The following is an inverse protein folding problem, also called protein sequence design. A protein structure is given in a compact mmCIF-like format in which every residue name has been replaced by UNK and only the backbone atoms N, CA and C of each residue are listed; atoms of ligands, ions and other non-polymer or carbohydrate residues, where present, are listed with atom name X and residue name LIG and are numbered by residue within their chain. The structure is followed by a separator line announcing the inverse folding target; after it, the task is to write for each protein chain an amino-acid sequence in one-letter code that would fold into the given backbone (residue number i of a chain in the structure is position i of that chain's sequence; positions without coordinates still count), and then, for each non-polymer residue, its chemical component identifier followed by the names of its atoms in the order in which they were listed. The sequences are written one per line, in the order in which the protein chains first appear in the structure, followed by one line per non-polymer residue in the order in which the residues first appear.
data_IF_987856639686
#
_entry.id   IF_987856639686
#
_cell.length_a   1.000
_cell.length_b   1.000
_cell.length_c   1.000
_cell.angle_alpha   90.00
_cell.angle_beta   90.00
_cell.angle_gamma   90.00
#
_symmetry.space_group_name_H-M   'P 1'
#
loop_
_entity.id
_entity.type
_entity.pdbx_description
1 polymer ?
#
# COMPACT_ATOMS: atom_id res chain seq x y z
N UNK A 1 2.66 0.35 -17.71
CA UNK A 1 2.33 0.09 -16.05
C UNK A 1 1.41 -0.88 -16.14
N UNK A 2 1.38 -1.62 -15.67
CA UNK A 2 0.19 -2.64 -15.88
C UNK A 2 -0.46 -2.54 -14.54
N UNK A 3 -1.84 -2.51 -14.09
CA UNK A 3 -2.62 -2.90 -12.75
C UNK A 3 -2.89 -4.31 -12.90
N UNK A 4 -2.57 -4.94 -11.73
CA UNK A 4 -3.22 -6.51 -11.05
C UNK A 4 -4.14 -5.60 -9.83
N UNK A 5 -5.47 -6.30 -10.38
CA UNK A 5 -6.50 -6.30 -9.43
C UNK A 5 -6.55 -7.90 -8.38
N UNK A 6 -6.24 -7.93 -7.31
CA UNK A 6 -6.41 -9.04 -6.73
C UNK A 6 -7.20 -9.24 -6.11
N UNK A 7 -8.24 -8.12 -5.42
CA UNK A 7 -9.15 -8.27 -4.84
C UNK A 7 -9.22 -6.40 -4.87
N UNK A 8 -10.81 -6.09 -4.94
CA UNK A 8 -11.27 -4.94 -4.53
C UNK A 8 -13.02 -4.87 -3.70
N UNK A 9 -12.93 -5.35 -2.48
CA UNK A 9 -14.22 -5.43 -1.78
C UNK A 9 -13.81 -5.84 -0.16
N UNK A 10 -14.90 -5.68 0.59
CA UNK A 10 -14.91 -5.97 2.21
C UNK A 10 -14.60 -7.32 2.65
N UNK A 11 -14.02 -8.35 1.41
CA UNK A 11 -13.18 -9.41 2.10
C UNK A 11 -11.67 -9.10 1.30
N UNK A 12 -11.41 -8.12 1.17
CA UNK A 12 -9.86 -8.57 1.22
C UNK A 12 -9.85 -6.88 -0.32
N UNK A 13 -8.60 -6.18 -0.13
CA UNK A 13 -8.19 -5.12 -1.14
C UNK A 13 -6.50 -5.36 -1.89
N UNK A 14 -6.45 -5.43 -2.75
CA UNK A 14 -5.14 -5.44 -3.22
C UNK A 14 -5.21 -5.29 -4.66
N UNK A 15 -4.14 -4.29 -5.06
CA UNK A 15 -3.34 -3.72 -6.09
C UNK A 15 -1.94 -3.76 -6.30
N UNK A 16 -1.69 -4.40 -7.49
CA UNK A 16 -0.51 -3.76 -8.10
C UNK A 16 0.00 -3.26 -8.83
N UNK A 17 0.56 -2.07 -8.57
CA UNK A 17 0.88 -1.01 -10.05
C UNK A 17 2.53 -2.08 -10.58
N UNK A 18 2.35 -2.32 -11.62
CA UNK A 18 4.12 -3.10 -12.40
C UNK A 18 4.36 -2.17 -13.16
N UNK A 19 5.51 -1.62 -13.36
CA UNK A 19 6.13 -1.17 -14.17
C UNK A 19 6.68 -2.21 -15.34
N UNK A 20 6.22 -1.65 -16.92
CA UNK A 20 6.48 -2.40 -17.83
C UNK A 20 7.97 -3.13 -18.47
N UNK A 21 8.57 -1.27 -18.25
CA UNK A 21 10.01 -0.82 -18.34
C UNK A 21 10.83 -1.44 -17.20
N UNK A 22 10.48 -1.79 -16.32
CA UNK A 22 11.44 -1.91 -14.82
C UNK A 22 11.17 -3.12 -14.51
N UNK A 23 9.98 -3.89 -14.70
CA UNK A 23 9.49 -4.69 -13.81
C UNK A 23 9.08 -4.48 -11.97
N UNK A 24 9.30 -3.35 -11.75
CA UNK A 24 9.28 -2.80 -10.37
C UNK A 24 7.68 -3.19 -9.63
N UNK A 25 7.28 -3.16 -9.04
CA UNK A 25 6.04 -3.53 -8.52
C UNK A 25 5.76 -2.76 -6.72
N UNK A 26 5.04 -1.85 -6.96
CA UNK A 26 4.38 -1.23 -5.68
C UNK A 26 2.97 -1.75 -5.57
N UNK A 27 3.07 -2.34 -4.55
CA UNK A 27 1.65 -2.87 -3.75
C UNK A 27 1.20 -1.65 -2.85
N UNK A 28 -0.40 -1.95 -3.43
CA UNK A 28 -1.79 -0.89 -2.43
C UNK A 28 -2.33 -1.96 -2.28
N UNK A 29 -2.21 -1.46 -0.32
CA UNK A 29 -2.98 -2.57 -0.06
C UNK A 29 -2.84 -4.12 0.19
N UNK A 30 -2.88 -4.20 1.40
CA UNK A 30 -2.43 -5.54 1.77
C UNK A 30 -3.79 -6.65 2.03
N UNK A 31 -4.74 -6.78 2.06
CA UNK A 31 -6.16 -7.33 2.48
C UNK A 31 -6.77 -8.70 1.89
N UNK A 32 -5.85 -9.19 0.75
CA UNK A 32 -5.51 -10.69 0.33
C UNK A 32 -4.62 -11.64 0.58
N UNK A 33 -5.21 -13.02 0.62
CA UNK A 33 -4.05 -13.75 0.93
C UNK A 33 -2.43 -13.78 0.39
N UNK A 34 -1.31 -13.27 1.01
CA UNK A 34 -0.42 -13.31 0.13
C UNK A 34 0.02 -14.25 -0.79
N UNK A 35 -0.27 -15.43 -0.60
CA UNK A 35 -0.38 -16.37 -1.69
C UNK A 35 -0.81 -15.77 -3.23
N UNK A 36 -1.68 -15.42 -3.01
CA UNK A 36 -2.36 -13.93 -4.27
C UNK A 36 -1.25 -13.63 -5.02
N UNK A 37 -0.64 -12.42 -4.17
CA UNK A 37 0.61 -11.58 -5.00
C UNK A 37 1.46 -12.76 -5.25
N UNK A 38 2.26 -13.68 -4.17
CA UNK A 38 3.00 -14.53 -5.09
C UNK A 38 2.64 -15.11 -6.33
N UNK A 39 1.71 -15.60 -6.50
CA UNK A 39 1.24 -16.76 -7.40
C UNK A 39 1.08 -15.54 -8.93
N UNK A 40 0.42 -14.01 -8.85
CA UNK A 40 0.44 -13.03 -9.80
C UNK A 40 1.73 -13.06 -10.44
N UNK A 41 3.25 -12.70 -9.74
CA UNK A 41 3.95 -12.43 -9.28
C UNK A 41 5.62 -13.69 -10.09
N UNK A 42 4.60 -14.36 -10.38
CA UNK A 42 5.76 -16.02 -10.50
C UNK A 42 6.35 -16.09 -9.46
N UNK A 43 5.90 -15.89 -8.33
CA UNK A 43 7.02 -15.90 -7.20
C UNK A 43 8.10 -14.79 -7.26
N UNK A 44 8.19 -13.90 -7.84
CA UNK A 44 9.33 -12.81 -7.99
C UNK A 44 9.13 -11.55 -7.01
N UNK A 45 9.16 -12.15 -5.86
CA UNK A 45 8.88 -10.75 -4.81
C UNK A 45 10.02 -9.94 -4.61
N UNK A 46 10.86 -10.08 -5.29
CA UNK A 46 12.32 -9.48 -5.46
C UNK A 46 11.60 -8.10 -6.16
N UNK A 47 10.74 -8.37 -6.79
CA UNK A 47 10.35 -7.17 -7.88
C UNK A 47 9.49 -6.45 -6.86
N UNK A 48 8.90 -6.53 -5.83
CA UNK A 48 8.09 -5.42 -4.76
C UNK A 48 8.83 -4.53 -4.19
N UNK A 49 9.01 -3.37 -5.07
CA UNK A 49 10.36 -2.32 -3.84
C UNK A 49 9.42 -1.65 -2.84
N UNK A 50 7.96 -1.83 -2.59
CA UNK A 50 6.65 -1.57 -1.31
C UNK A 50 5.72 -1.88 -1.49
N UNK A 51 4.66 -1.82 0.10
CA UNK A 51 3.32 -1.94 -0.08
C UNK A 51 2.99 -0.81 1.07
N UNK A 52 2.23 -0.16 0.18
CA UNK A 52 1.52 1.22 0.95
C UNK A 52 0.36 0.83 1.50
N UNK A 53 -0.49 1.38 2.42
CA UNK A 53 -1.69 0.44 3.12
C UNK A 53 -2.45 1.77 3.29
N UNK A 54 -3.69 2.03 3.54
CA UNK A 54 -4.49 3.24 3.87
C UNK A 54 -4.85 3.30 5.36
N UNK A 55 -5.25 2.10 5.86
CA UNK A 55 -5.51 1.89 7.36
C UNK A 55 -5.30 0.74 7.61
N UNK A 56 -5.81 0.14 9.12
CA UNK A 56 -5.76 -1.00 10.30
C UNK A 56 -6.62 -1.99 9.90
N UNK A 57 -7.89 -1.75 9.25
CA UNK A 57 -8.79 -2.42 8.73
C UNK A 57 -8.58 -4.29 8.32
N UNK A 58 -9.42 -5.04 8.67
CA UNK A 58 -8.86 -6.57 8.08
C UNK A 58 -8.89 -7.14 6.22
N UNK A 59 -9.33 -6.37 5.98
CA UNK A 59 -9.88 -6.11 4.34
C UNK A 59 -8.86 -5.29 3.70
N UNK A 60 -8.43 -4.51 4.38
CA UNK A 60 -7.03 -4.01 3.84
C UNK A 60 -5.59 -3.83 4.25
N UNK A 61 -5.50 -4.57 5.33
CA UNK A 61 -4.37 -5.03 6.12
C UNK A 61 -3.78 -6.35 6.33
N UNK A 62 -4.65 -7.01 6.82
CA UNK A 62 -4.51 -8.56 7.33
C UNK A 62 -3.64 -8.71 6.79
N UNK A 63 -2.56 -9.15 6.04
CA UNK A 63 -1.44 -9.49 5.01
C UNK A 63 -0.38 -8.93 5.12
N UNK A 64 -0.33 -7.35 5.93
CA UNK A 64 1.50 -6.65 5.93
C UNK A 64 1.97 -7.33 6.72
N UNK A 65 1.48 -8.38 7.78
CA UNK A 65 3.08 -9.42 8.39
C UNK A 65 3.39 -10.22 7.57
N UNK A 66 3.03 -10.85 6.29
CA UNK A 66 3.26 -11.37 5.09
C UNK A 66 4.51 -10.64 4.22
N UNK A 67 4.04 -9.42 4.29
CA UNK A 67 5.13 -8.71 3.26
C UNK A 67 6.20 -8.40 4.26
N UNK A 68 6.15 -8.24 5.56
CA UNK A 68 7.23 -7.46 6.27
C UNK A 68 7.74 -8.67 6.46
N UNK A 69 8.04 -9.89 6.33
CA UNK A 69 8.35 -11.25 7.11
C UNK A 69 9.27 -11.68 5.55
N UNK A 70 8.64 -11.06 4.57
CA UNK A 70 9.33 -10.98 3.19
C UNK A 70 10.07 -10.19 2.99
N UNK A 71 10.84 -9.42 4.09
CA UNK A 71 11.76 -7.83 4.02
C UNK A 71 11.18 -7.11 2.76
N UNK A 72 9.85 -6.82 2.66
CA UNK A 72 9.24 -5.91 1.80
C UNK A 72 8.94 -4.96 2.47
N UNK A 73 9.17 -3.33 2.57
CA UNK A 73 9.11 -2.06 3.32
C UNK A 73 7.71 -1.97 3.08
N UNK A 74 6.66 -2.06 3.93
CA UNK A 74 5.16 -1.35 4.41
C UNK A 74 5.04 -0.22 4.98
N UNK A 75 4.63 1.18 3.55
CA UNK A 75 4.24 2.18 4.52
C UNK A 75 2.55 2.40 4.59
N UNK A 76 2.39 3.36 5.66
CA UNK A 76 1.32 3.78 6.14
C UNK A 76 1.56 4.46 7.37
N UNK A 77 0.63 5.14 7.79
CA UNK A 77 0.58 6.31 8.97
C UNK A 77 0.87 5.99 10.23
N UNK A 78 1.60 7.04 11.02
CA UNK A 78 2.05 6.25 12.77
C UNK A 78 0.72 5.38 13.25
N UNK A 79 -0.43 6.08 12.82
CA UNK A 79 -1.27 5.23 13.87
C UNK A 79 -1.93 3.90 13.29
N UNK A 80 -1.67 3.31 12.07
CA UNK A 80 -2.02 2.61 11.36
C UNK A 80 -1.02 1.20 11.98
N UNK A 81 0.15 1.95 11.58
CA UNK A 81 1.82 1.08 12.11
C UNK A 81 1.47 0.85 13.83
N UNK A 82 0.79 1.46 14.42
CA UNK A 82 1.03 1.57 16.09
C UNK A 82 -0.23 0.36 16.32
N UNK A 83 -1.95 0.58 15.28
CA UNK A 83 -2.75 -0.14 16.00
C UNK A 83 -2.45 -1.18 14.90
N UNK A 84 -1.34 -1.92 13.81
CA UNK A 84 -1.58 -3.01 13.38
C UNK A 84 -0.62 -4.17 14.28
N UNK A 85 0.38 -2.98 15.45
CA UNK A 85 1.52 -3.41 16.60
C UNK A 85 2.67 -3.99 15.35
N UNK A 86 3.05 -3.37 15.09
CA UNK A 86 3.95 -2.69 13.90
C UNK A 86 5.17 -1.65 14.58
N UNK A 87 5.21 -1.05 15.55
CA UNK A 87 5.83 0.21 16.35
C UNK A 87 7.01 0.18 16.24
N UNK A 88 7.53 -1.44 16.54
CA UNK A 88 8.99 -1.18 16.47
C UNK A 88 9.76 -1.71 15.10
N UNK A 89 8.84 -2.60 14.62
CA UNK A 89 9.38 -2.94 13.17
C UNK A 89 10.09 -1.97 12.13
N UNK A 90 11.39 -2.45 11.72
CA UNK A 90 12.35 -1.68 10.90
C UNK A 90 11.68 -1.88 9.38
N UNK A 91 11.22 -2.51 9.07
CA UNK A 91 10.33 -2.84 7.87
C UNK A 91 8.62 -2.14 7.73
N UNK A 92 8.28 -1.87 9.04
CA UNK A 92 7.72 -0.79 8.45
C UNK A 92 7.53 0.42 8.84
N UNK A 93 7.27 1.08 7.82
CA UNK A 93 7.61 2.68 7.70
C UNK A 93 6.73 3.53 8.09
N UNK A 94 6.51 4.98 9.15
CA UNK A 94 5.57 5.62 9.41
C UNK A 94 5.69 6.65 8.34
N UNK A 95 4.42 7.21 7.58
CA UNK A 95 4.45 8.33 7.18
C UNK A 95 4.19 9.91 7.54
N UNK A 96 4.27 10.75 7.38
CA UNK A 96 3.70 12.05 7.64
C UNK A 96 2.33 12.27 6.40
N UNK A 97 1.51 13.30 6.75
CA UNK A 97 0.47 14.06 5.58
C UNK A 97 1.24 14.64 5.43
N UNK A 98 0.79 14.42 3.76
CA UNK A 98 1.44 15.72 2.87
C UNK A 98 2.97 15.61 2.60
N UNK A 99 4.06 14.55 3.06
CA UNK A 99 5.01 14.60 2.76
C UNK A 99 5.66 13.25 1.81
N UNK A 100 5.71 13.77 0.28
CA UNK A 100 6.49 12.91 -0.37
C UNK A 100 7.61 11.87 -0.29
N UNK A 101 7.02 11.03 0.07
CA UNK A 101 8.17 9.37 -0.22
C UNK A 101 8.20 8.64 -1.74
N UNK A 102 9.91 8.55 -1.73
CA UNK A 102 10.45 8.46 -3.43
C UNK A 102 9.81 6.59 -2.61
N UNK A 103 9.70 6.21 -3.54
CA UNK A 103 9.66 3.92 -3.46
C UNK A 103 10.21 3.55 -4.59
N UNK A 104 11.47 3.93 -4.93
CA UNK A 104 12.48 3.35 -6.54
C UNK A 104 11.58 4.59 -7.40
N UNK A 105 10.64 4.06 -8.39
CA UNK A 105 10.26 4.81 -9.28
C UNK A 105 8.72 5.75 -9.17
N UNK A 106 8.32 5.20 -7.98
CA UNK A 106 7.35 5.22 -7.18
C UNK A 106 7.32 6.84 -6.60
N UNK A 107 6.43 7.83 -6.56
CA UNK A 107 6.52 9.17 -5.97
C UNK A 107 5.05 9.56 -4.99
N UNK A 108 4.85 8.95 -3.76
CA UNK A 108 3.54 9.15 -2.99
C UNK A 108 3.52 10.00 -1.78
N UNK A 109 2.23 10.43 -2.39
CA UNK A 109 2.09 11.39 -0.82
C UNK A 109 1.33 11.40 -0.51
N UNK A 110 0.79 10.78 1.01
CA UNK A 110 0.07 10.32 1.81
C UNK A 110 -1.18 12.09 1.94
N UNK A 111 -2.58 11.33 1.97
CA UNK A 111 -2.91 12.72 2.41
C UNK A 111 -4.51 12.08 3.75
N UNK A 112 -4.58 12.65 4.46
CA UNK A 112 -5.98 12.30 5.59
C UNK A 112 -7.02 12.10 5.31
N UNK A 113 -7.72 10.93 5.45
CA UNK A 113 -9.27 10.85 4.66
C UNK A 113 -9.60 10.77 6.32
N UNK A 114 -11.60 10.51 5.85
CA UNK A 114 -12.46 10.46 6.85
C UNK A 114 -13.05 8.80 6.70
N UNK A 115 -12.72 8.35 8.04
CA UNK A 115 -13.41 7.13 8.27
C UNK A 115 -12.81 7.03 9.42
N UNK A 116 -13.17 5.37 9.85
CA UNK A 116 -13.55 4.92 11.15
C UNK A 116 -12.36 4.36 11.66
N UNK A 117 -11.01 4.45 11.92
CA UNK A 117 -9.95 4.18 11.74
C UNK A 117 -8.87 4.71 12.20
N UNK A 118 -7.62 4.26 12.81
CA UNK A 118 -6.78 5.10 14.09
C UNK A 118 -5.95 6.47 13.22
N UNK A 119 -5.47 6.58 12.31
CA UNK A 119 -5.35 7.63 11.05
C UNK A 119 -4.90 6.94 9.59
N UNK A 120 -6.55 7.02 9.39
CA UNK A 120 -6.49 6.71 7.74
C UNK A 120 -6.05 7.68 6.60
N UNK A 121 -5.22 7.17 5.47
CA UNK A 121 -4.93 8.11 4.76
C UNK A 121 -4.94 7.45 2.98
N UNK A 122 -5.55 8.55 2.51
CA UNK A 122 -5.34 8.08 0.96
C UNK A 122 -4.00 8.25 0.38
N UNK A 123 -3.89 8.67 -1.06
CA UNK A 123 -2.55 8.49 -1.73
C UNK A 123 -2.83 9.01 -2.99
N UNK A 124 -1.59 10.23 -3.29
CA UNK A 124 -1.42 10.39 -4.57
C UNK A 124 0.09 9.61 -5.02
N UNK A 125 -0.44 8.94 -5.80
CA UNK A 125 0.73 7.51 -6.58
C UNK A 125 1.08 8.41 -7.90
N UNK A 126 2.68 8.93 -7.95
CA UNK A 126 3.01 8.87 -9.48
C UNK A 126 4.13 8.30 -9.99
N UNK A 127 4.18 7.87 -11.16
CA UNK A 127 4.84 6.99 -11.82
C UNK A 127 4.52 7.58 -13.40
N UNK A 128 6.06 7.64 -13.61
CA UNK A 128 6.47 8.31 -15.60
C UNK A 128 5.92 7.47 -16.65
N UNK A 129 5.10 6.29 -16.22
CA UNK A 129 4.01 5.32 -17.12
C UNK A 129 3.04 5.45 -16.93
N UNK A 130 2.29 5.94 -15.70
CA UNK A 130 1.17 6.28 -15.43
C UNK A 130 0.51 7.77 -14.92
N UNK A 131 0.96 8.84 -14.80
CA UNK A 131 1.28 9.92 -14.52
C UNK A 131 0.86 9.82 -13.07
N UNK A 132 -0.19 10.81 -12.58
CA UNK A 132 -0.43 10.65 -11.09
C UNK A 132 -1.87 9.76 -10.84
N UNK A 133 -2.22 8.60 -9.70
CA UNK A 133 -3.34 8.09 -9.63
C UNK A 133 -4.01 8.90 -8.30
N UNK A 134 -4.83 8.95 -8.06
CA UNK A 134 -5.56 9.47 -6.88
C UNK A 134 -6.10 7.62 -6.25
N UNK A 135 -5.53 7.30 -5.20
CA UNK A 135 -6.13 6.43 -4.29
C UNK A 135 -6.55 6.94 -3.25
N UNK A 136 -7.99 6.35 -3.22
CA UNK A 136 -8.75 6.84 -1.74
C UNK A 136 -9.55 5.84 -1.92
N UNK A 137 -9.84 4.85 -0.48
CA UNK A 137 -11.18 3.75 0.07
C UNK A 137 -11.41 4.02 1.11
N UNK A 138 -12.44 3.71 1.48
CA UNK A 138 -13.41 3.90 2.76
C UNK A 138 -12.97 5.30 3.35
N UNK A 139 -13.31 6.49 2.57
CA UNK A 139 -13.46 8.11 3.01
C UNK A 139 -14.86 8.20 2.90
N UNK A 140 -15.50 8.99 3.62
CA UNK A 140 -16.70 9.37 3.97
C UNK A 140 -17.16 10.44 3.04
N UNK A 141 -15.83 11.49 2.36
CA UNK A 141 -15.63 12.44 1.74
C UNK A 141 -13.84 12.77 1.78
N UNK A 142 -14.09 13.66 0.81
CA UNK A 142 -12.68 14.49 0.69
C UNK A 142 -12.52 15.45 0.69
N UNK A 143 -11.95 15.95 1.71
CA UNK A 143 -11.95 17.41 2.53
C UNK A 143 -10.70 18.80 1.32
N UNK A 144 -10.28 17.79 0.50
CA UNK A 144 -9.14 18.74 -0.62
C UNK A 144 -9.77 18.37 -2.40
#
# INVERSE_FOLDING_TARGET
MKLHVLGSSSSGNCYLFQSEKTGEVLAVEAGVKFNKVKKVLDFNLNSIVGCIVSHEHGDHAKCVGDFINACIPCYMSQGTKHALGFSSSYWAKGLLPFEQVVINGFRVIPFPVQHDAAEPYGYLIRHEECGTVLFATDTYFLKY
#
